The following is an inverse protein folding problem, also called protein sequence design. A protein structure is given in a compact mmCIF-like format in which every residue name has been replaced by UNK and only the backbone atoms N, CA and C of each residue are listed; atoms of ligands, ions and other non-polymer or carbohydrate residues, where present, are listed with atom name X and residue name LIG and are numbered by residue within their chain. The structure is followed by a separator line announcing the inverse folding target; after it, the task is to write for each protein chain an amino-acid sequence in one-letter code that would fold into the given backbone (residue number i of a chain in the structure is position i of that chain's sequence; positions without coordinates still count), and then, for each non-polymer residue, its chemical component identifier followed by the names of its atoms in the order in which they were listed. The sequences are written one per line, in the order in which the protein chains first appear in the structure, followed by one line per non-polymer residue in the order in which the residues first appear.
data_IF_822106638519
#
_entry.id   IF_822106638519
#
_cell.length_a   1.000
_cell.length_b   1.000
_cell.length_c   1.000
_cell.angle_alpha   90.00
_cell.angle_beta   90.00
_cell.angle_gamma   90.00
#
_symmetry.space_group_name_H-M   'P 1'
#
loop_
_entity.id
_entity.type
_entity.pdbx_description
1 polymer ?
#
# COMPACT_ATOMS: atom_id res chain seq x y z
N UNK A 1 9.27 -15.25 12.90
CA UNK A 1 7.63 -15.21 12.72
C UNK A 1 7.25 -14.19 13.77
N UNK A 2 8.15 -13.28 14.38
CA UNK A 2 7.43 -11.93 14.72
C UNK A 2 7.35 -11.04 13.43
N UNK A 3 6.40 -10.03 13.64
CA UNK A 3 6.00 -9.24 12.37
C UNK A 3 4.65 -10.01 11.37
N UNK A 4 4.23 -10.73 11.72
CA UNK A 4 2.66 -11.48 10.99
C UNK A 4 1.90 -10.34 11.58
N UNK A 5 1.73 -10.38 12.52
CA UNK A 5 0.98 -9.21 13.97
C UNK A 5 0.56 -7.70 13.06
N UNK A 6 1.79 -7.41 13.06
CA UNK A 6 1.95 -5.97 12.37
C UNK A 6 1.48 -5.96 11.37
N UNK A 7 1.91 -6.63 10.27
CA UNK A 7 1.11 -6.30 9.06
C UNK A 7 -0.40 -6.62 9.00
N UNK A 8 -1.18 -7.50 9.48
CA UNK A 8 -2.24 -7.88 9.95
C UNK A 8 -3.07 -6.78 10.48
N UNK A 9 -2.22 -5.96 11.50
CA UNK A 9 -3.20 -4.71 12.51
C UNK A 9 -3.18 -4.06 11.15
N UNK A 10 -2.65 -3.16 10.63
CA UNK A 10 -2.27 -2.32 9.41
C UNK A 10 -3.68 -2.93 8.09
N UNK A 11 -3.67 -4.29 7.81
CA UNK A 11 -4.59 -4.28 7.23
C UNK A 11 -6.26 -4.72 7.62
N UNK A 12 -6.25 -5.10 9.05
CA UNK A 12 -7.53 -5.05 9.80
C UNK A 12 -8.11 -3.53 9.83
N UNK A 13 -6.80 -3.01 10.50
CA UNK A 13 -7.36 -1.86 10.95
C UNK A 13 -7.70 -0.58 10.03
N UNK A 14 -6.68 -0.34 9.02
CA UNK A 14 -6.44 0.13 8.07
C UNK A 14 -7.71 0.44 6.71
N UNK A 15 -6.90 -1.44 6.13
CA UNK A 15 -7.17 -1.76 4.80
C UNK A 15 -8.38 -1.90 4.47
N UNK A 16 -9.33 -2.59 5.84
CA UNK A 16 -10.59 -2.88 5.34
C UNK A 16 -11.97 -2.41 6.07
N UNK A 17 -11.66 -1.12 6.81
CA UNK A 17 -12.20 0.22 7.08
C UNK A 17 -12.40 1.31 5.86
N UNK A 18 -11.45 1.07 4.91
CA UNK A 18 -11.41 1.90 4.30
C UNK A 18 -11.85 1.48 2.64
N UNK A 19 -12.39 0.37 2.59
CA UNK A 19 -13.08 -0.60 1.61
C UNK A 19 -12.74 -1.51 1.04
N UNK A 20 -11.17 -1.75 0.92
CA UNK A 20 -10.49 -2.64 0.62
C UNK A 20 -10.27 -2.43 -0.75
N UNK A 21 -10.15 -3.63 -1.48
CA UNK A 21 -9.95 -4.08 -3.09
C UNK A 21 -11.58 -3.86 -3.91
N UNK A 22 -12.27 -3.62 -3.26
CA UNK A 22 -13.83 -3.60 -3.97
C UNK A 22 -14.32 -2.68 -4.25
N UNK A 23 -13.73 -1.39 -3.79
CA UNK A 23 -14.55 0.13 -4.15
C UNK A 23 -13.24 1.08 -5.49
N UNK A 24 -12.39 0.51 -6.06
CA UNK A 24 -11.82 1.00 -7.72
C UNK A 24 -10.67 1.41 -6.78
N UNK A 25 -9.88 1.47 -8.17
CA UNK A 25 -7.79 1.97 -7.74
C UNK A 25 -7.87 2.93 -7.08
N UNK A 26 -8.67 4.06 -6.93
CA UNK A 26 -8.62 5.27 -6.71
C UNK A 26 -8.46 4.93 -4.83
N UNK A 27 -9.41 4.15 -4.31
CA UNK A 27 -9.59 3.70 -2.47
C UNK A 27 -8.51 3.23 -2.41
N UNK A 28 -7.62 2.04 -3.12
CA UNK A 28 -6.71 1.14 -3.05
C UNK A 28 -5.09 2.00 -2.94
N UNK A 29 -5.42 3.22 -3.85
CA UNK A 29 -4.01 3.74 -3.72
C UNK A 29 -4.27 4.94 -2.36
N UNK A 30 -5.32 5.23 -1.84
CA UNK A 30 -5.15 5.80 -0.24
C UNK A 30 -5.04 5.07 0.61
N UNK A 31 -5.71 3.43 0.26
CA UNK A 31 -4.93 2.59 1.09
C UNK A 31 -3.56 2.20 1.78
N UNK A 32 -3.22 2.62 0.48
CA UNK A 32 -1.87 2.02 0.53
C UNK A 32 -1.10 3.05 0.92
N UNK A 33 -1.32 4.49 0.42
CA UNK A 33 -1.02 5.74 1.83
C UNK A 33 -1.00 5.76 2.77
N UNK A 34 -1.96 5.59 3.61
CA UNK A 34 -1.96 5.14 4.63
C UNK A 34 -1.31 4.51 5.45
N UNK A 35 -1.21 2.98 4.56
CA UNK A 35 0.07 1.80 5.49
C UNK A 35 0.95 2.45 5.07
N UNK A 36 1.64 3.12 4.14
CA UNK A 36 3.09 3.49 4.11
C UNK A 36 3.26 4.73 4.87
N UNK A 37 2.03 5.85 5.27
CA UNK A 37 2.54 6.64 6.10
C UNK A 37 3.03 6.07 7.50
N UNK A 38 1.90 5.10 7.91
CA UNK A 38 1.79 4.70 9.65
C UNK A 38 3.31 3.77 9.41
N UNK A 39 3.78 2.98 8.27
CA UNK A 39 4.88 2.37 8.84
C UNK A 39 6.09 3.40 8.65
N UNK A 40 6.47 4.40 8.36
CA UNK A 40 6.90 5.59 8.43
C UNK A 40 7.27 6.34 9.89
N UNK A 41 5.51 6.50 10.16
CA UNK A 41 5.69 7.48 11.83
C UNK A 41 5.79 6.13 12.63
N UNK A 42 5.65 4.72 12.20
CA UNK A 42 6.17 3.71 13.08
C UNK A 42 7.75 3.35 12.97
N UNK A 43 8.42 3.70 12.18
CA UNK A 43 9.79 3.54 12.61
C UNK A 43 10.72 4.65 13.13
N UNK A 44 10.04 5.81 13.23
CA UNK A 44 10.02 7.18 13.97
C UNK A 44 9.73 8.58 13.32
N UNK A 45 9.65 9.61 14.16
CA UNK A 45 9.70 10.88 13.21
C UNK A 45 10.83 11.62 12.75
N UNK A 46 11.36 10.73 12.15
CA UNK A 46 12.23 11.59 11.52
C UNK A 46 12.28 11.46 9.93
N UNK A 47 12.60 12.58 9.62
CA UNK A 47 11.97 12.97 7.97
C UNK A 47 12.51 11.84 6.81
N UNK A 48 13.93 10.94 7.12
CA UNK A 48 14.32 10.00 6.26
C UNK A 48 13.27 8.87 6.95
N UNK A 49 12.46 8.42 7.25
CA UNK A 49 11.99 7.08 7.53
C UNK A 49 10.00 7.67 6.40
N UNK A 50 9.99 9.03 6.83
CA UNK A 50 8.56 10.17 6.01
C UNK A 50 9.46 9.50 4.31
N UNK A 51 10.51 10.18 4.17
CA UNK A 51 10.92 9.79 2.69
C UNK A 51 11.11 8.71 2.61
N UNK A 52 11.56 7.83 3.18
CA UNK A 52 11.73 6.22 2.89
C UNK A 52 10.12 5.69 2.60
N UNK A 53 9.28 5.68 3.29
CA UNK A 53 7.63 5.20 2.97
C UNK A 53 7.04 5.83 1.90
N UNK A 54 7.15 7.41 1.78
CA UNK A 54 6.86 7.84 0.48
C UNK A 54 7.33 7.30 -0.64
N UNK A 55 8.77 7.05 -0.55
CA UNK A 55 9.73 6.49 -1.87
C UNK A 55 9.55 5.22 -2.50
N UNK A 56 8.68 4.07 -1.06
CA UNK A 56 8.34 2.98 -1.44
C UNK A 56 7.04 2.74 -2.07
N UNK A 57 6.04 3.93 -1.12
CA UNK A 57 4.53 3.54 -2.03
C UNK A 57 4.31 4.68 -3.13
N UNK A 58 5.48 5.56 -3.71
CA UNK A 58 5.48 6.07 -5.06
C UNK A 58 5.83 4.91 -6.24
N UNK A 59 6.84 3.87 -5.54
CA UNK A 59 6.92 2.55 -6.78
C UNK A 59 6.28 2.15 -6.36
N UNK A 60 5.53 1.67 -5.27
CA UNK A 60 4.03 0.75 -5.26
C UNK A 60 3.38 1.17 -6.19
N UNK A 61 2.82 1.99 -5.71
CA UNK A 61 1.72 3.76 -6.94
C UNK A 61 1.75 3.39 -8.17
N UNK A 62 3.38 3.48 -8.94
CA UNK A 62 4.03 3.27 -10.34
C UNK A 62 3.58 2.07 -10.91
N UNK A 63 3.82 0.90 -9.53
CA UNK A 63 3.60 -0.80 -10.22
C UNK A 63 2.06 -0.57 -10.50
N UNK A 64 1.32 -0.49 -9.74
CA UNK A 64 -0.10 -0.75 -9.96
C UNK A 64 -1.04 0.42 -10.84
N UNK A 65 -0.27 1.38 -11.11
CA UNK A 65 -1.03 2.29 -12.28
C UNK A 65 0.10 1.37 -13.62
N UNK A 66 0.94 0.79 -13.84
CA UNK A 66 1.59 0.04 -14.93
C UNK A 66 0.98 -1.21 -15.20
N UNK A 67 1.02 -2.09 -14.12
CA UNK A 67 0.55 -3.38 -14.49
C UNK A 67 -0.76 -3.23 -14.23
N UNK A 68 -1.56 -2.62 -13.86
CA UNK A 68 -3.24 -2.89 -14.14
C UNK A 68 -3.63 -2.70 -15.96
N UNK A 69 -2.76 -2.37 -16.34
CA UNK A 69 -3.19 -1.93 -17.89
C UNK A 69 -2.24 -2.99 -18.53
N UNK A 70 -1.02 -3.31 -18.18
CA UNK A 70 -0.46 -4.63 -18.93
C UNK A 70 -0.96 -6.06 -18.23
N UNK A 71 -1.67 -6.63 -17.27
CA UNK A 71 -2.25 -7.54 -17.01
C UNK A 71 -3.39 -7.90 -17.89
N UNK A 72 -4.07 -6.80 -17.97
CA UNK A 72 -5.64 -7.66 -18.94
C UNK A 72 -5.33 -7.61 -19.97
N UNK A 73 -3.62 -7.65 -20.59
CA UNK A 73 -3.67 -7.65 -21.97
C UNK A 73 -2.73 -9.46 -22.47
N UNK A 74 -2.80 -10.09 -21.35
CA UNK A 74 -2.40 -11.70 -21.43
C UNK A 74 -3.97 -12.14 -21.01
N UNK A 75 -4.53 -12.85 -22.47
CA UNK A 75 -5.39 -14.09 -21.91
C UNK A 75 -4.44 -15.21 -22.18
N UNK A 76 -4.54 -15.32 -20.79
CA UNK A 76 -3.93 -16.87 -20.28
C UNK A 76 -5.00 -17.83 -20.89
N UNK A 77 -4.38 -18.09 -22.12
CA UNK A 77 -4.73 -19.65 -22.88
C UNK A 77 -3.91 -20.81 -22.02
#
# INVERSE_FOLDING_TARGET
RWHITLGGWFRDYVYIPLGGSRQGRGRTIRNLLAVWLLTGLWHGASWNFILWGLLLFLLQLLERLGLGRILERRPVF
#
